data_IF_300674079187
#
_entry.id   IF_300674079187
#
_cell.length_a   1.000
_cell.length_b   1.000
_cell.length_c   1.000
_cell.angle_alpha   90.00
_cell.angle_beta   90.00
_cell.angle_gamma   90.00
#
_symmetry.space_group_name_H-M   'P 1'
#
loop_
_entity.id
_entity.type
_entity.pdbx_description
1 polymer ?
#
# COMPACT_ATOMS: atom_id res chain seq x y z
N UNK A 1 28.80 -3.74 -1.93
CA UNK A 1 27.43 -3.74 -1.59
C UNK A 1 26.41 -4.02 -1.89
N UNK A 2 25.58 -3.21 -2.80
CA UNK A 2 24.69 -3.94 -3.36
C UNK A 2 24.49 -4.90 -4.16
N UNK A 3 25.38 -6.00 -4.64
CA UNK A 3 25.28 -6.99 -5.13
C UNK A 3 25.17 -8.22 -4.16
N UNK A 4 25.26 -7.97 -2.96
CA UNK A 4 24.90 -9.06 -1.79
C UNK A 4 23.38 -9.93 -1.92
N UNK A 5 23.52 -11.38 -1.54
CA UNK A 5 22.02 -11.95 -1.87
C UNK A 5 21.46 -11.55 -0.37
N UNK A 6 21.62 -11.14 0.73
CA UNK A 6 20.74 -11.57 1.68
C UNK A 6 19.51 -10.20 1.59
N UNK A 7 18.76 -10.58 2.36
CA UNK A 7 17.66 -9.50 2.49
C UNK A 7 16.68 -9.50 3.60
N UNK A 8 17.65 -8.97 4.50
CA UNK A 8 17.15 -9.18 6.20
C UNK A 8 18.00 -7.43 6.53
N UNK A 9 17.78 -7.31 7.73
CA UNK A 9 18.47 -6.02 8.37
C UNK A 9 19.82 -5.59 8.46
N UNK A 10 21.07 -6.72 8.67
CA UNK A 10 22.07 -6.68 8.30
C UNK A 10 22.43 -5.87 6.70
N UNK A 11 21.50 -6.20 5.83
CA UNK A 11 21.81 -5.93 4.03
C UNK A 11 21.20 -4.30 4.70
N UNK A 12 19.86 -3.98 4.95
CA UNK A 12 19.46 -2.98 4.99
C UNK A 12 21.20 -1.72 5.86
N UNK A 13 21.74 -1.84 7.17
CA UNK A 13 22.82 -1.42 7.63
C UNK A 13 24.37 -0.86 6.91
N UNK A 14 24.04 -2.34 5.95
CA UNK A 14 25.52 -2.00 5.48
C UNK A 14 25.01 -1.04 4.01
N UNK A 15 23.98 -0.72 3.26
CA UNK A 15 23.66 -0.28 2.04
C UNK A 15 23.16 1.66 3.40
N UNK A 16 23.07 1.78 4.16
CA UNK A 16 22.94 2.70 4.63
C UNK A 16 24.42 3.20 5.54
N UNK A 17 25.56 2.26 5.76
CA UNK A 17 26.84 2.75 6.29
C UNK A 17 27.42 2.93 4.70
N UNK A 18 27.21 2.35 3.52
CA UNK A 18 27.55 2.67 2.67
C UNK A 18 27.46 4.04 1.38
N UNK A 19 25.90 4.50 2.16
CA UNK A 19 25.69 6.27 1.66
C UNK A 19 26.11 6.73 2.22
N UNK A 20 26.52 6.70 3.84
CA UNK A 20 27.39 7.25 4.85
C UNK A 20 28.77 7.77 4.13
N UNK A 21 29.53 6.39 3.48
CA UNK A 21 30.54 6.95 3.14
C UNK A 21 30.61 7.54 1.61
N UNK A 22 29.78 7.47 1.44
CA UNK A 22 29.29 8.51 -0.40
C UNK A 22 29.80 9.76 -0.13
N UNK A 23 28.86 10.15 1.31
CA UNK A 23 28.83 11.25 1.68
C UNK A 23 30.58 12.01 2.15
N UNK A 24 31.42 11.16 2.56
CA UNK A 24 32.78 11.74 2.75
C UNK A 24 33.26 11.49 1.88
N UNK A 25 33.73 10.41 0.70
CA UNK A 25 33.76 10.49 -0.54
C UNK A 25 33.55 11.72 -1.27
N UNK A 26 32.15 12.20 -1.65
CA UNK A 26 32.10 13.13 -2.22
C UNK A 26 32.43 14.77 -1.71
N UNK A 27 32.79 14.71 -0.76
CA UNK A 27 33.29 16.10 0.30
C UNK A 27 34.53 15.81 0.04
N UNK A 28 35.43 14.92 0.19
CA UNK A 28 36.83 14.89 -0.38
C UNK A 28 37.47 15.22 -1.55
N UNK A 29 36.75 14.12 -2.57
CA UNK A 29 37.21 14.12 -4.35
C UNK A 29 36.36 14.26 -4.95
N UNK A 30 35.01 14.93 -4.74
CA UNK A 30 34.72 15.69 -5.88
C UNK A 30 34.05 17.18 -5.58
N UNK A 31 35.47 18.00 -6.03
CA UNK A 31 34.88 19.56 -6.37
C UNK A 31 34.27 19.65 -7.14
N UNK A 32 33.09 21.01 -6.99
CA UNK A 32 32.23 21.19 -8.02
C UNK A 32 33.36 21.55 -9.37
N UNK A 33 34.59 21.68 -9.04
CA UNK A 33 35.66 22.62 -10.70
C UNK A 33 36.31 21.27 -11.38
N UNK A 34 36.12 20.14 -10.74
CA UNK A 34 36.23 19.01 -11.31
C UNK A 34 35.61 17.55 -11.47
N UNK A 35 35.75 17.61 -12.84
CA UNK A 35 35.16 15.98 -13.33
C UNK A 35 36.14 15.09 -13.41
N UNK A 36 35.95 13.99 -12.50
CA UNK A 36 37.06 12.53 -11.85
C UNK A 36 36.79 11.57 -13.07
N UNK A 37 35.83 11.95 -14.18
CA UNK A 37 35.86 10.94 -15.26
C UNK A 37 35.23 9.34 -14.75
N UNK A 38 34.76 9.26 -13.74
CA UNK A 38 34.20 8.47 -13.21
C UNK A 38 32.59 7.91 -14.31
N UNK A 39 31.94 7.64 -14.07
CA UNK A 39 30.18 6.87 -14.76
C UNK A 39 30.01 6.16 -13.33
N UNK A 40 28.87 6.45 -12.70
CA UNK A 40 27.68 5.65 -12.55
C UNK A 40 26.43 5.21 -12.78
N UNK A 41 26.34 3.57 -13.32
CA UNK A 41 25.54 3.81 -14.32
C UNK A 41 24.34 2.52 -13.54
N UNK A 42 22.86 3.20 -13.50
CA UNK A 42 22.04 2.06 -12.85
C UNK A 42 20.73 2.00 -13.80
N UNK A 43 19.83 0.98 -13.60
CA UNK A 43 18.94 0.51 -14.10
C UNK A 43 17.46 1.06 -13.77
N UNK A 44 16.78 1.54 -14.35
CA UNK A 44 15.40 2.01 -14.02
C UNK A 44 14.62 0.65 -13.93
N UNK A 45 14.09 0.64 -12.78
CA UNK A 45 13.51 -0.81 -12.06
C UNK A 45 11.96 -0.81 -12.81
N UNK A 46 11.71 0.35 -13.44
CA UNK A 46 10.41 -0.13 -14.13
C UNK A 46 10.02 -0.32 -15.59
N UNK A 47 10.81 0.36 -16.14
CA UNK A 47 11.59 0.40 -17.74
C UNK A 47 12.86 -0.40 -18.32
N UNK A 48 13.88 -0.59 -17.38
CA UNK A 48 14.56 -1.45 -17.57
C UNK A 48 15.74 -0.43 -18.46
N UNK A 49 15.44 0.86 -18.64
CA UNK A 49 16.48 1.43 -19.04
C UNK A 49 17.80 1.61 -18.35
N UNK A 50 19.17 2.04 -19.06
CA UNK A 50 19.72 2.24 -18.05
C UNK A 50 20.38 4.24 -18.48
N UNK A 51 20.58 4.43 -17.20
CA UNK A 51 20.80 6.03 -16.68
C UNK A 51 22.08 5.99 -15.96
N UNK A 52 22.97 6.63 -16.37
CA UNK A 52 24.21 7.02 -15.91
C UNK A 52 24.26 8.44 -15.62
N UNK A 53 25.56 9.10 -14.61
CA UNK A 53 25.60 10.58 -14.57
C UNK A 53 26.79 9.98 -13.95
N UNK A 54 28.29 11.44 -14.23
CA UNK A 54 29.42 11.60 -13.40
C UNK A 54 29.48 11.48 -12.36
N UNK A 55 28.19 12.49 -11.78
CA UNK A 55 28.19 12.30 -10.18
C UNK A 55 28.03 11.22 -9.29
N UNK A 56 28.22 11.41 -7.91
CA UNK A 56 27.78 11.04 -7.34
C UNK A 56 25.86 10.89 -6.64
N UNK A 57 25.31 11.63 -7.17
CA UNK A 57 24.04 11.72 -7.08
C UNK A 57 23.24 10.41 -7.69
N UNK A 58 23.27 10.33 -8.37
CA UNK A 58 22.52 9.24 -9.21
C UNK A 58 23.10 7.67 -8.30
N UNK A 59 24.18 7.48 -7.85
CA UNK A 59 24.47 6.55 -6.84
C UNK A 59 24.06 6.69 -5.32
N UNK A 60 23.89 7.36 -4.55
CA UNK A 60 23.46 7.81 -3.84
C UNK A 60 21.71 7.95 -3.88
N UNK A 61 21.10 8.45 -4.74
CA UNK A 61 19.55 8.10 -4.88
C UNK A 61 19.41 6.57 -5.14
N UNK A 62 20.09 6.03 -5.97
CA UNK A 62 19.51 4.91 -6.45
C UNK A 62 20.09 3.61 -5.14
N UNK A 63 21.11 4.16 -3.99
CA UNK A 63 21.62 3.49 -2.53
C UNK A 63 20.19 3.35 -1.57
N UNK A 64 19.36 4.69 -1.96
CA UNK A 64 18.47 4.95 -1.08
C UNK A 64 17.15 4.42 -1.32
N UNK A 65 16.63 4.01 -2.88
CA UNK A 65 16.06 3.64 -3.45
C UNK A 65 15.71 1.95 -2.74
N UNK A 66 17.13 1.77 -2.85
CA UNK A 66 17.04 0.14 -2.95
C UNK A 66 17.19 0.10 -1.29
N UNK A 67 17.60 0.50 -0.33
CA UNK A 67 17.05 0.92 0.82
C UNK A 67 15.61 0.69 1.03
N UNK A 68 14.62 1.43 0.43
CA UNK A 68 13.40 1.44 0.83
C UNK A 68 12.54 0.28 -0.33
N UNK A 69 13.41 0.01 -1.20
CA UNK A 69 12.62 -1.63 -1.97
C UNK A 69 13.42 -2.79 -0.87
N UNK A 70 14.32 -2.85 -0.25
CA UNK A 70 14.68 -3.63 0.81
C UNK A 70 13.58 -3.64 2.11
N UNK A 71 13.16 -2.63 2.29
CA UNK A 71 12.40 -3.01 3.53
C UNK A 71 11.35 -3.20 3.38
N UNK A 72 10.52 -2.99 2.00
CA UNK A 72 9.19 -3.40 1.57
C UNK A 72 9.27 -4.94 1.27
N UNK A 73 10.88 -5.87 1.10
CA UNK A 73 10.81 -7.04 1.06
C UNK A 73 10.70 -7.57 2.62
N UNK A 74 11.39 -7.05 3.51
CA UNK A 74 11.22 -7.01 4.56
C UNK A 74 9.84 -7.42 5.34
N UNK A 75 9.37 -6.45 4.92
CA UNK A 75 7.57 -5.86 5.53
C UNK A 75 6.74 -7.43 4.77
N UNK A 76 7.06 -7.84 3.92
CA UNK A 76 6.29 -8.48 2.98
C UNK A 76 6.71 -10.26 3.14
N UNK A 77 7.81 -10.49 3.66
CA UNK A 77 8.09 -12.09 4.46
C UNK A 77 7.85 -11.91 5.67
N UNK A 78 7.63 -11.09 6.45
CA UNK A 78 7.24 -11.15 8.09
C UNK A 78 5.85 -12.13 7.64
N UNK A 79 5.66 -13.20 9.48
CA UNK A 79 5.22 -13.39 9.72
C UNK A 79 3.70 -13.00 9.87
N UNK A 80 2.34 -13.23 9.70
CA UNK A 80 1.35 -12.11 9.40
C UNK A 80 0.27 -12.86 10.44
N UNK A 81 0.54 -13.92 10.90
CA UNK A 81 -0.30 -14.72 12.20
C UNK A 81 0.52 -14.33 13.57
N UNK A 82 0.99 -13.25 13.76
CA UNK A 82 1.52 -12.87 15.24
C UNK A 82 1.63 -11.20 15.16
N UNK A 83 1.11 -10.96 16.66
CA UNK A 83 1.16 -9.65 16.84
C UNK A 83 2.78 -9.22 16.80
N UNK A 84 4.03 -9.53 17.06
CA UNK A 84 4.97 -8.67 16.56
C UNK A 84 5.72 -9.15 15.16
N UNK A 85 5.08 -10.32 14.46
CA UNK A 85 5.67 -10.20 12.99
C UNK A 85 4.90 -9.31 12.29
N UNK A 86 3.32 -8.55 12.81
CA UNK A 86 2.45 -7.50 12.11
C UNK A 86 3.25 -5.97 12.71
N UNK A 87 3.32 -6.34 13.48
CA UNK A 87 4.77 -5.04 14.25
C UNK A 87 5.23 -4.82 13.24
N UNK A 88 6.34 -6.05 13.07
CA UNK A 88 7.61 -5.85 12.59
C UNK A 88 7.10 -5.14 11.03
N UNK A 89 6.23 -6.42 10.48
CA UNK A 89 6.21 -5.41 9.03
C UNK A 89 5.81 -3.71 8.76
N UNK A 90 4.79 -3.73 9.86
CA UNK A 90 4.15 -1.84 9.85
C UNK A 90 5.55 -0.84 9.86
N UNK A 91 6.56 -1.72 10.73
CA UNK A 91 7.80 -0.83 11.05
C UNK A 91 8.61 -1.06 9.46
N UNK A 92 8.56 -1.97 9.02
CA UNK A 92 8.95 -1.88 7.67
C UNK A 92 8.73 -1.19 7.06
N UNK A 93 7.04 -1.11 6.72
CA UNK A 93 6.89 -0.24 5.48
C UNK A 93 7.14 1.25 6.06
N UNK A 94 6.84 1.80 7.37
CA UNK A 94 7.01 2.83 7.32
C UNK A 94 8.51 3.28 7.17
N UNK A 95 9.57 2.33 7.54
CA UNK A 95 10.29 2.88 6.99
C UNK A 95 10.95 3.01 5.82
N UNK A 96 10.55 1.76 5.16
CA UNK A 96 10.25 1.93 3.46
C UNK A 96 9.53 3.56 2.81
N UNK A 97 8.47 3.98 3.46
CA UNK A 97 8.22 5.28 3.24
C UNK A 97 8.63 6.63 4.06
N UNK A 98 9.45 6.36 4.84
CA UNK A 98 10.20 7.21 5.23
C UNK A 98 11.30 7.86 4.66
N UNK A 99 12.18 6.43 4.27
CA UNK A 99 13.47 6.62 3.14
C UNK A 99 13.05 7.04 1.52
N UNK A 100 11.70 6.51 0.93
CA UNK A 100 11.61 7.15 -0.34
C UNK A 100 11.20 8.54 -0.01
N UNK A 101 10.12 8.80 1.02
CA UNK A 101 9.91 10.32 1.31
C UNK A 101 11.18 11.20 1.07
N UNK A 102 12.33 11.04 1.46
CA UNK A 102 13.76 11.40 1.94
C UNK A 102 14.33 11.57 0.54
N UNK A 103 14.63 10.55 -0.11
CA UNK A 103 14.78 10.49 -1.33
C UNK A 103 14.18 11.67 -2.24
N UNK A 104 12.65 11.46 -2.04
CA UNK A 104 11.69 12.61 -3.25
C UNK A 104 12.70 13.76 -2.95
N UNK A 105 12.82 14.40 -1.39
CA UNK A 105 12.58 16.07 -1.47
C UNK A 105 14.05 15.87 -0.94
N UNK A 106 14.99 15.21 -1.27
CA UNK A 106 16.40 15.54 -1.60
C UNK A 106 16.84 15.27 -2.59
N UNK A 107 16.42 14.62 -3.94
CA UNK A 107 17.19 14.47 -5.13
C UNK A 107 16.31 15.04 -6.25
N UNK A 108 16.01 15.97 -6.36
CA UNK A 108 14.50 16.35 -6.99
C UNK A 108 15.06 16.65 -8.78
N UNK A 109 16.25 15.95 -9.19
CA UNK A 109 16.77 15.81 -10.40
C UNK A 109 17.55 14.70 -11.04
N UNK A 110 16.72 13.62 -9.93
CA UNK A 110 16.99 12.49 -9.97
C UNK A 110 16.48 11.96 -12.25
N UNK A 111 17.74 11.45 -13.06
CA UNK A 111 16.92 11.54 -14.85
C UNK A 111 16.58 10.27 -14.74
N UNK A 112 16.18 9.33 -13.77
CA UNK A 112 15.50 8.18 -13.71
C UNK A 112 14.03 8.28 -13.17
N UNK A 113 13.07 7.12 -14.08
CA UNK A 113 12.20 7.47 -13.86
C UNK A 113 11.06 6.90 -13.19
N UNK A 114 11.92 6.23 -12.21
CA UNK A 114 11.03 4.99 -11.10
C UNK A 114 11.60 5.84 -10.16
N UNK A 115 12.51 7.10 -9.88
CA UNK A 115 12.95 7.89 -8.92
C UNK A 115 12.23 9.45 -9.56
N UNK A 116 11.41 9.77 -9.44
CA UNK A 116 11.06 10.84 -10.47
C UNK A 116 9.84 10.95 -8.94
N UNK A 117 9.44 12.64 -8.76
CA UNK A 117 8.54 13.34 -7.72
C UNK A 117 7.82 12.45 -7.82
N UNK A 118 6.70 12.27 -8.83
CA UNK A 118 5.54 11.96 -9.11
C UNK A 118 5.55 10.27 -8.48
N UNK A 119 6.72 9.19 -8.99
CA UNK A 119 6.52 8.08 -9.02
C UNK A 119 6.69 7.61 -7.32
N UNK A 120 7.78 8.29 -6.74
CA UNK A 120 8.48 8.33 -5.51
C UNK A 120 7.23 8.73 -4.85
N UNK A 121 6.23 9.21 -5.09
CA UNK A 121 5.03 9.81 -4.50
C UNK A 121 4.12 8.94 -4.53
N UNK A 122 3.70 8.12 -5.18
CA UNK A 122 3.08 6.90 -5.02
C UNK A 122 3.51 5.61 -4.64
N UNK A 123 5.06 5.35 -5.21
CA UNK A 123 5.36 4.37 -3.67
C UNK A 123 5.31 4.38 -2.08
N UNK A 124 5.41 5.68 -1.99
CA UNK A 124 5.26 6.41 -0.45
C UNK A 124 3.71 6.52 -0.09
N UNK A 125 2.82 6.31 -0.74
CA UNK A 125 1.55 5.82 -0.81
C UNK A 125 1.50 4.49 -0.53
N UNK A 126 2.27 3.59 -1.58
CA UNK A 126 1.85 2.37 -1.76
C UNK A 126 2.24 1.77 -0.31
N UNK A 127 2.97 2.39 0.36
CA UNK A 127 3.93 1.70 1.58
C UNK A 127 3.24 2.60 2.45
N UNK A 128 2.48 3.78 2.73
CA UNK A 128 1.64 3.53 3.77
C UNK A 128 0.38 2.96 3.96
N UNK A 129 -0.50 2.40 2.26
CA UNK A 129 -1.65 1.95 2.17
C UNK A 129 -1.40 0.56 2.67
N UNK A 130 -0.48 -0.33 2.70
CA UNK A 130 0.41 -1.39 3.34
C UNK A 130 0.34 -1.52 4.91
N UNK A 131 0.91 -0.39 5.34
CA UNK A 131 1.31 0.11 6.41
C UNK A 131 -0.06 -0.12 7.88
N UNK A 132 -1.29 0.96 7.26
CA UNK A 132 -2.66 0.86 7.58
C UNK A 132 -2.84 -0.50 7.36
N UNK A 133 -2.70 -1.69 5.74
CA UNK A 133 -3.69 -2.91 5.93
C UNK A 133 -3.03 -3.79 7.08
N UNK A 134 -1.75 -4.12 7.10
CA UNK A 134 -1.18 -4.67 7.98
C UNK A 134 -1.14 -4.12 9.98
N UNK A 135 -2.14 -2.61 10.00
CA UNK A 135 -2.62 -2.21 11.07
C UNK A 135 -4.10 -2.72 11.29
N UNK A 136 -4.79 -2.69 10.65
CA UNK A 136 -5.91 -3.86 10.20
C UNK A 136 -5.78 -5.34 10.54
N UNK A 137 -5.02 -5.57 9.87
CA UNK A 137 -4.69 -6.97 10.24
C UNK A 137 -4.32 -7.73 11.48
N UNK A 138 -3.83 -6.48 12.20
CA UNK A 138 -3.03 -6.96 13.88
C UNK A 138 -4.41 -6.50 14.72
N UNK A 139 -5.28 -5.85 14.65
CA UNK A 139 -6.44 -5.13 15.34
C UNK A 139 -7.22 -6.75 15.71
N UNK A 140 -7.67 -7.13 13.67
CA UNK A 140 -8.09 -8.59 13.72
C UNK A 140 -8.08 -9.89 14.02
N UNK A 141 -6.45 -10.22 14.29
CA UNK A 141 -5.48 -10.91 14.37
C UNK A 141 -5.97 -11.91 15.74
N UNK A 142 -6.59 -11.53 16.77
CA UNK A 142 -6.78 -11.46 18.32
C UNK A 142 -8.92 -12.60 17.71
N UNK A 143 -9.37 -12.30 16.79
CA UNK A 143 -10.94 -12.28 16.17
C UNK A 143 -11.27 -11.12 16.48
N UNK A 144 -12.57 -11.09 15.68
CA UNK A 144 -13.57 -10.25 15.71
C UNK A 144 -14.51 -10.59 16.24
N UNK A 145 -14.65 -9.51 18.05
CA UNK A 145 -15.44 -10.26 18.86
C UNK A 145 -16.85 -8.92 18.14
N UNK A 146 -17.94 -9.43 18.85
CA UNK A 146 -19.39 -8.17 18.96
C UNK A 146 -19.05 -7.72 19.82
N UNK A 147 -18.63 -6.61 20.19
CA UNK A 147 -18.50 -5.98 21.36
C UNK A 147 -17.82 -4.34 21.01
N UNK A 148 -19.00 -3.94 21.31
CA UNK A 148 -19.14 -2.29 20.51
C UNK A 148 -17.91 -1.42 20.26
N UNK A 149 -16.62 -1.73 21.25
CA UNK A 149 -15.44 -0.75 20.86
C UNK A 149 -14.47 -1.50 20.08
N UNK A 150 -14.86 -3.09 19.70
CA UNK A 150 -14.46 -3.58 18.70
C UNK A 150 -14.45 -3.05 17.28
N UNK A 151 -15.61 -3.39 17.44
CA UNK A 151 -16.33 -3.10 15.54
C UNK A 151 -16.34 -1.87 15.37
N UNK A 152 -16.63 -0.48 16.47
CA UNK A 152 -16.15 0.63 15.88
C UNK A 152 -14.82 0.58 15.51
N UNK A 153 -13.93 0.18 16.35
CA UNK A 153 -12.17 0.12 16.04
C UNK A 153 -11.79 -0.23 14.78
N UNK A 154 -12.57 -1.89 14.00
CA UNK A 154 -11.98 -2.62 13.00
C UNK A 154 -13.37 -1.96 12.13
N UNK A 155 -14.26 -0.80 12.14
CA UNK A 155 -15.00 -0.66 11.45
C UNK A 155 -14.04 0.99 10.75
N UNK A 156 -13.78 1.55 11.38
CA UNK A 156 -12.87 2.66 11.22
C UNK A 156 -11.61 2.44 10.93
N UNK A 157 -11.33 1.47 11.44
CA UNK A 157 -9.49 1.01 10.24
C UNK A 157 -9.73 0.15 9.02
N UNK A 158 -10.72 -0.02 8.95
CA UNK A 158 -11.74 -0.98 7.48
C UNK A 158 -11.23 0.44 6.81
N UNK A 159 -12.56 1.59 7.14
CA UNK A 159 -12.57 2.85 6.17
C UNK A 159 -11.47 3.80 6.21
N UNK A 160 -10.38 3.51 7.01
CA UNK A 160 -8.87 4.10 7.12
C UNK A 160 -8.05 3.37 5.97
N UNK A 161 -8.15 2.14 5.63
CA UNK A 161 -7.52 1.37 4.60
C UNK A 161 -8.20 1.37 3.42
N UNK A 162 -9.53 1.59 3.31
CA UNK A 162 -10.14 1.81 1.84
C UNK A 162 -9.78 3.73 1.12
N UNK A 163 -9.53 4.31 2.20
CA UNK A 163 -9.68 5.77 1.80
C UNK A 163 -7.95 5.48 1.24
N UNK A 164 -7.28 5.07 1.81
CA UNK A 164 -5.26 5.25 1.98
C UNK A 164 -5.14 4.46 0.03
N UNK A 165 -6.13 3.23 0.18
CA UNK A 165 -6.02 2.63 -0.95
C UNK A 165 -6.71 3.36 -1.98
N UNK A 166 -7.95 4.12 -1.97
CA UNK A 166 -8.55 5.17 -3.14
C UNK A 166 -7.43 6.06 -3.59
N UNK A 167 -7.23 6.62 -2.67
CA UNK A 167 -5.71 7.61 -2.79
C UNK A 167 -4.96 7.20 -3.53
N UNK A 168 -4.10 6.12 -3.33
CA UNK A 168 -3.06 5.64 -4.17
C UNK A 168 -3.45 5.29 -5.64
N UNK A 169 -4.97 4.70 -5.83
CA UNK A 169 -5.54 4.17 -6.88
C UNK A 169 -5.60 5.80 -7.68
N UNK A 170 -5.64 6.50 -7.33
CA UNK A 170 -6.05 8.07 -8.25
C UNK A 170 -4.89 8.28 -8.33
N UNK A 171 -3.72 8.04 -7.56
CA UNK A 171 -2.55 8.89 -7.57
C UNK A 171 -2.22 8.09 -8.81
N UNK A 172 -1.49 6.88 -8.95
CA UNK A 172 -1.73 5.66 -9.91
C UNK A 172 -2.70 5.83 -11.36
N UNK A 173 -3.42 6.68 -11.33
CA UNK A 173 -3.74 6.66 -13.03
C UNK A 173 -4.13 8.38 -13.33
N UNK A 174 -3.08 9.08 -12.49
CA UNK A 174 -2.18 10.48 -12.76
C UNK A 174 -1.10 10.30 -13.86
N UNK A 175 -0.92 10.89 -14.85
CA UNK A 175 0.15 11.43 -15.44
C UNK A 175 1.16 11.93 -14.99
N UNK A 176 2.55 11.22 -15.30
CA UNK A 176 3.28 10.52 -16.17
C UNK A 176 3.27 9.08 -15.41
N UNK A 177 2.58 8.80 -13.96
CA UNK A 177 2.59 7.12 -13.68
C UNK A 177 2.24 6.51 -14.47
N UNK A 178 0.89 6.74 -14.69
CA UNK A 178 -0.26 5.66 -15.77
C UNK A 178 0.56 5.08 -16.79
N UNK A 179 1.57 5.53 -17.14
CA UNK A 179 1.79 4.85 -18.41
C UNK A 179 3.01 3.46 -18.42
N UNK A 180 4.03 3.89 -17.23
CA UNK A 180 4.51 3.05 -16.78
C UNK A 180 4.16 2.13 -15.70
N UNK A 181 3.38 2.20 -14.69
CA UNK A 181 3.28 1.69 -13.43
C UNK A 181 2.05 0.12 -13.77
N UNK A 182 3.00 -1.13 -13.57
CA UNK A 182 1.90 -2.00 -13.60
C UNK A 182 0.23 -2.02 -13.78
N UNK A 183 -0.41 -2.42 -14.33
CA UNK A 183 -1.68 -2.05 -14.26
C UNK A 183 -2.36 -3.02 -13.59
N UNK A 184 -1.55 -3.98 -13.10
CA UNK A 184 -2.11 -4.95 -11.64
C UNK A 184 -2.35 -4.77 -10.41
N UNK A 185 -1.35 -3.70 -10.86
CA UNK A 185 -0.66 -2.84 -9.04
C UNK A 185 -2.03 -1.37 -9.17
N UNK A 186 -2.70 -0.90 -9.69
CA UNK A 186 -3.38 0.21 -9.74
C UNK A 186 -4.79 -0.83 -9.38
N UNK A 187 -5.17 -1.84 -10.04
CA UNK A 187 -6.17 -2.68 -10.20
C UNK A 187 -6.12 -3.27 -8.53
N UNK A 188 -5.12 -3.98 -8.42
CA UNK A 188 -5.31 -4.14 -7.10
C UNK A 188 -5.32 -3.66 -5.65
N UNK A 189 -4.71 -1.89 -6.23
CA UNK A 189 -5.32 -0.91 -5.18
C UNK A 189 -6.94 -0.38 -5.42
N UNK A 190 -7.46 -0.23 -6.65
CA UNK A 190 -8.66 -0.34 -6.72
C UNK A 190 -9.90 -1.24 -5.72
N UNK A 191 -9.13 -3.23 -5.87
CA UNK A 191 -10.07 -3.89 -5.61
C UNK A 191 -10.08 -3.92 -3.80
N UNK A 192 -8.41 -3.45 -3.40
CA UNK A 192 -8.68 -3.17 -2.07
C UNK A 192 -9.49 -1.89 -1.55
N UNK A 193 -9.39 -1.02 -2.45
CA UNK A 193 -10.30 0.57 -1.93
C UNK A 193 -12.21 -0.32 -1.77
N UNK A 194 -12.29 -0.73 -2.45
CA UNK A 194 -13.46 -1.27 -3.01
C UNK A 194 -14.09 -2.60 -1.29
N UNK A 195 -12.75 -3.45 -1.58
CA UNK A 195 -13.75 -4.48 -0.34
C UNK A 195 -13.28 -3.67 1.34
N UNK A 196 -11.98 -2.56 1.39
CA UNK A 196 -12.35 -2.31 2.72
C UNK A 196 -13.30 -1.15 3.18
N UNK A 197 -13.72 -0.27 2.03
CA UNK A 197 -14.50 0.52 1.89
C UNK A 197 -15.98 -0.45 2.26
N UNK A 198 -16.37 -1.20 1.69
CA UNK A 198 -17.10 -2.85 2.15
C UNK A 198 -17.07 -3.17 3.25
N UNK A 199 -16.02 -3.40 4.06
CA UNK A 199 -15.79 -3.94 5.32
C UNK A 199 -15.95 -2.88 6.70
N UNK A 200 -15.69 -1.34 6.00
CA UNK A 200 -15.75 -0.76 6.80
C UNK A 200 -17.73 -0.41 7.33
N UNK A 201 -18.16 -0.55 6.01
CA UNK A 201 -20.12 -0.55 5.72
C UNK A 201 -20.64 -1.92 6.58
N UNK A 202 -19.62 -2.93 6.47
CA UNK A 202 -20.14 -4.41 7.17
C UNK A 202 -20.00 -4.19 8.59
N UNK A 203 -18.96 -3.70 9.23
CA UNK A 203 -18.83 -3.87 10.71
C UNK A 203 -19.61 -2.35 11.19
N UNK A 204 -19.83 -1.40 10.74
CA UNK A 204 -20.73 -0.12 11.12
C UNK A 204 -22.35 -0.79 11.06
N UNK A 205 -22.54 -1.77 9.87
CA UNK A 205 -23.92 -1.79 9.77
C UNK A 205 -24.19 -3.43 11.21
N UNK A 206 -22.97 -3.69 11.52
CA UNK A 206 -23.35 -4.93 12.31
C UNK A 206 -23.37 -4.45 13.79
N UNK A 207 -22.93 -2.87 13.96
CA UNK A 207 -22.87 -2.53 15.52
C UNK A 207 -24.32 -1.73 15.34
N UNK A 208 -24.66 -1.06 14.13
CA UNK A 208 -25.92 -0.39 14.00
C UNK A 208 -27.19 -1.70 13.82
N UNK A 209 -28.34 -1.93 15.09
CA UNK A 209 -29.05 -3.09 14.41
C UNK A 209 -30.63 -2.06 14.16
N UNK A 210 -30.35 -1.31 13.73
CA UNK A 210 -31.73 -0.14 13.12
C UNK A 210 -31.71 0.05 11.53
N UNK A 211 -32.70 0.73 10.87
CA UNK A 211 -32.57 0.63 9.35
C UNK A 211 -31.49 1.54 8.93
N UNK A 212 -30.37 2.46 9.59
CA UNK A 212 -29.19 2.45 9.60
C UNK A 212 -28.02 1.53 9.35
N UNK A 213 -28.38 0.58 10.12
CA UNK A 213 -28.04 -1.06 9.43
C UNK A 213 -28.09 -1.19 8.55
N UNK A 214 -29.19 -1.71 8.23
CA UNK A 214 -29.32 -1.53 6.76
C UNK A 214 -29.31 -1.25 5.33
N UNK A 215 -29.00 0.16 5.59
CA UNK A 215 -28.28 0.64 4.34
C UNK A 215 -27.12 0.98 4.34
N UNK A 216 -26.33 0.60 5.46
CA UNK A 216 -24.65 0.34 5.47
C UNK A 216 -24.55 -1.04 4.63
N UNK A 217 -25.29 -2.24 5.42
CA UNK A 217 -25.13 -3.53 4.34
C UNK A 217 -25.41 -3.43 2.82
N UNK A 218 -26.25 -2.50 2.21
CA UNK A 218 -26.67 -2.44 0.76
C UNK A 218 -25.25 -1.62 -0.05
N UNK A 219 -24.64 -0.90 0.60
CA UNK A 219 -23.50 -0.20 0.62
C UNK A 219 -22.43 -1.11 0.72
N UNK A 220 -22.48 -1.92 1.67
CA UNK A 220 -21.29 -3.05 1.57
C UNK A 220 -21.35 -4.16 0.66
N UNK A 221 -22.58 -4.34 0.33
CA UNK A 221 -22.52 -5.32 -0.95
C UNK A 221 -22.36 -4.92 -2.10
N UNK A 222 -22.52 -3.37 -2.69
CA UNK A 222 -22.38 -2.88 -4.01
C UNK A 222 -20.48 -3.13 -3.89
N UNK A 223 -20.17 -2.45 -2.61
CA UNK A 223 -18.94 -2.55 -2.80
C UNK A 223 -18.17 -3.68 -2.58
N UNK A 224 -18.70 -4.47 -2.56
CA UNK A 224 -18.06 -6.06 -2.58
C UNK A 224 -18.15 -6.54 -4.10
N UNK A 225 -19.35 -6.25 -4.50
CA UNK A 225 -19.38 -6.47 -6.13
C UNK A 225 -18.32 -5.89 -6.84
N UNK A 226 -18.32 -4.74 -6.58
CA UNK A 226 -17.32 -3.53 -7.31
C UNK A 226 -15.57 -4.28 -7.17
N UNK A 227 -15.78 -4.63 -5.86
CA UNK A 227 -14.34 -5.64 -5.86
C UNK A 227 -13.56 -6.68 -6.46
N UNK A 228 -15.09 -7.80 -6.24
CA UNK A 228 -15.28 -8.77 -7.20
C UNK A 228 -14.84 -8.06 -8.97
N UNK A 229 -15.85 -7.63 -9.68
CA UNK A 229 -15.82 -7.11 -10.69
C UNK A 229 -14.20 -6.89 -11.31
N UNK A 230 -14.23 -5.81 -10.11
CA UNK A 230 -12.43 -5.16 -10.86
C UNK A 230 -11.46 -6.21 -10.54
N UNK A 231 -11.75 -7.09 -9.76
CA UNK A 231 -10.18 -8.65 -9.74
C UNK A 231 -10.87 -9.07 -10.95
N UNK A 232 -11.91 -9.29 -11.66
CA UNK A 232 -11.78 -10.06 -12.49
C UNK A 232 -11.56 -9.53 -13.83
N UNK A 233 -11.64 -8.29 -14.04
CA UNK A 233 -11.17 -7.73 -15.29
C UNK A 233 -9.66 -7.99 -15.30
N UNK A 234 -8.60 -8.07 -14.25
CA UNK A 234 -7.42 -8.12 -14.51
C UNK A 234 -6.80 -9.72 -14.44
N UNK A 235 -6.27 -10.56 -15.63
CA UNK A 235 -6.02 -11.10 -15.57
C UNK A 235 -5.29 -12.08 -14.78
N UNK A 236 -3.86 -10.96 -14.29
CA UNK A 236 -3.69 -11.66 -13.36
C UNK A 236 -4.04 -11.90 -12.04
N UNK A 237 -4.92 -10.64 -11.39
CA UNK A 237 -5.25 -10.60 -9.75
C UNK A 237 -6.18 -11.57 -9.78
N UNK A 238 -6.95 -12.32 -11.19
CA UNK A 238 -8.04 -13.51 -11.21
C UNK A 238 -6.87 -14.90 -11.05
N UNK A 239 -5.87 -14.47 -11.26
CA UNK A 239 -5.32 -16.11 -11.03
C UNK A 239 -4.81 -16.12 -9.88
N UNK A 240 -4.97 -14.85 -8.91
CA UNK A 240 -4.44 -15.50 -7.29
C UNK A 240 -5.73 -15.95 -6.65
N UNK A 241 -6.02 -17.17 -6.37
CA UNK A 241 -6.81 -17.78 -5.63
C UNK A 241 -7.14 -17.28 -4.37
N UNK A 242 -6.26 -17.09 -3.83
CA UNK A 242 -6.25 -16.51 -2.06
C UNK A 242 -7.26 -15.02 -2.33
N UNK A 243 -6.95 -14.53 -2.96
CA UNK A 243 -7.44 -12.93 -3.23
C UNK A 243 -9.17 -13.86 -3.53
N UNK A 244 -9.33 -14.15 -4.94
CA UNK A 244 -10.20 -14.32 -5.29
C UNK A 244 -10.96 -15.08 -3.88
N UNK A 245 -10.71 -16.39 -2.87
CA UNK A 245 -11.23 -16.92 -1.84
C UNK A 245 -11.79 -15.88 -1.01
N UNK A 246 -10.83 -14.63 -0.12
CA UNK A 246 -11.47 -13.58 0.44
C UNK A 246 -12.15 -13.00 -0.05
N UNK A 247 -12.39 -11.82 -1.40
CA UNK A 247 -13.66 -11.60 -2.14
C UNK A 247 -14.52 -12.19 -1.55
N UNK A 248 -14.86 -13.58 -2.45
CA UNK A 248 -16.19 -14.18 -2.58
C UNK A 248 -16.46 -14.35 -1.14
N UNK A 249 -15.88 -14.72 0.07
CA UNK A 249 -16.36 -14.91 1.16
C UNK A 249 -16.47 -13.99 2.10
N UNK A 250 -15.78 -12.99 1.80
CA UNK A 250 -16.47 -11.13 1.87
C UNK A 250 -17.68 -10.82 1.51
N UNK A 251 -18.21 -10.99 0.74
CA UNK A 251 -19.17 -10.91 -0.68
C UNK A 251 -20.45 -11.89 -0.34
N UNK A 252 -20.08 -12.85 0.07
CA UNK A 252 -21.18 -13.50 0.39
C UNK A 252 -21.59 -13.65 2.19
N UNK A 253 -20.54 -13.32 2.77
CA UNK A 253 -20.79 -12.70 3.98
C UNK A 253 -21.72 -11.27 4.36
N UNK A 254 -21.61 -10.67 3.28
CA UNK A 254 -22.67 -9.40 3.41
C UNK A 254 -23.89 -9.97 2.68
N UNK A 255 -23.91 -10.53 2.11
CA UNK A 255 -25.23 -10.77 1.40
C UNK A 255 -25.99 -11.70 2.77
N UNK A 256 -25.50 -12.90 2.83
CA UNK A 256 -25.91 -13.65 4.07
C UNK A 256 -26.61 -12.86 5.34
N UNK A 257 -25.83 -12.03 5.68
CA UNK A 257 -26.04 -10.65 6.53
C UNK A 257 -27.41 -9.79 6.49
N UNK A 258 -27.34 -9.38 5.09
CA UNK A 258 -28.63 -8.82 4.59
C UNK A 258 -29.92 -9.31 4.50
N UNK A 259 -29.34 -10.70 4.31
CA UNK A 259 -31.07 -11.31 3.94
C UNK A 259 -31.46 -11.67 4.96
N UNK A 260 -30.75 -12.13 6.53
CA UNK A 260 -31.26 -12.06 7.82
C UNK A 260 -31.83 -10.75 8.28
N UNK A 261 -31.48 -9.58 7.39
CA UNK A 261 -32.10 -8.51 7.99
C UNK A 261 -33.73 -7.90 6.90
N UNK A 262 -33.97 -8.71 6.20
CA UNK A 262 -34.36 -8.48 4.89
C UNK A 262 -36.33 -8.59 5.90
N UNK A 263 -37.21 -7.61 5.78
CA UNK A 263 -38.65 -7.56 6.11
C UNK A 263 -39.19 -6.99 4.94
N UNK A 264 -40.33 -7.31 5.05
CA UNK A 264 -41.07 -7.63 3.30
C UNK A 264 -41.59 -6.28 2.68
N UNK A 265 -41.43 -5.31 3.97
CA UNK A 265 -42.09 -3.85 3.99
C UNK A 265 -40.58 -2.99 3.54
N UNK A 266 -39.91 -3.14 3.41
CA UNK A 266 -38.26 -2.57 3.44
C UNK A 266 -38.17 -1.87 1.67
N UNK A 267 -38.80 -2.32 0.68
CA UNK A 267 -37.88 -1.83 -0.18
C UNK A 267 -37.94 -0.39 -0.67
N UNK A 268 -39.04 0.55 0.04
CA UNK A 268 -39.30 1.95 -0.21
C UNK A 268 -38.53 2.98 0.33
N UNK A 269 -38.28 2.87 1.71
CA UNK A 269 -37.32 3.50 2.85
C UNK A 269 -35.94 3.94 3.86
N UNK A 270 -35.34 3.13 2.49
CA UNK A 270 -33.80 2.84 2.79
C UNK A 270 -33.40 4.06 2.64
N UNK A 271 -32.79 4.90 3.57
CA UNK A 271 -31.44 6.44 3.68
C UNK A 271 -30.75 5.87 3.17
N UNK A 272 -30.19 6.62 2.28
CA UNK A 272 -28.50 6.32 2.06
C UNK A 272 -27.80 6.68 3.12
N UNK A 273 -26.76 5.23 3.32
CA UNK A 273 -26.07 5.47 4.52
C UNK A 273 -24.51 6.51 4.61
N UNK A 274 -24.75 6.95 5.76
CA UNK A 274 -23.47 7.94 5.51
C UNK A 274 -21.94 7.40 5.38
N UNK A 275 -21.25 8.09 5.19
CA UNK A 275 -20.02 7.36 4.86
C UNK A 275 -18.83 7.33 6.32
N UNK A 276 -18.71 6.11 6.38
CA UNK A 276 -17.99 5.78 7.70
C UNK A 276 -16.81 6.52 8.40
N UNK A 277 -17.14 7.33 9.49
CA UNK A 277 -15.50 8.64 9.70
C UNK A 277 -14.36 8.16 9.94
N UNK A 278 -13.43 8.59 9.66
CA UNK A 278 -12.02 8.20 9.72
C UNK A 278 -11.51 9.26 10.19
N UNK A 279 -11.29 8.92 11.78
CA UNK A 279 -11.06 9.62 12.96
C UNK A 279 -9.03 9.79 12.77
#
# INVERSE_FOLDING_TARGET
ACQTPSRDEARVELLMTYFIQLGFVENRFFPPTRQMGFLFTWCDSLTGVLVSQQNLLLEKASVLFNTGALYTQIGTRRYRHTQAGLQSAIDAFQRAAGVLKYLKETFTHTPSYDMIPAMLSVLVKMMLAQTQESMFEKISLPGIWNEFFMLVKVAQEAAKVGEVCQQLHAAMSQAPVKENIPYSWASLACVKAHHYAALAHYFTAILLIDHQGKSHLRRAMAHHEESVQEASLCKKLRSIEVLQKVLCAAQERSRLTYAQHQEDDDLLNLIDAPSVVVV
#
